data_IF_018416858550
#
_entry.id   IF_018416858550
#
_cell.length_a   1.000
_cell.length_b   1.000
_cell.length_c   1.000
_cell.angle_alpha   90.00
_cell.angle_beta   90.00
_cell.angle_gamma   90.00
#
_symmetry.space_group_name_H-M   'P 1'
#
loop_
_entity.id
_entity.type
_entity.pdbx_description
1 polymer ?
#
# COMPACT_ATOMS: atom_id res chain seq x y z
N UNK A 1 -11.64 -0.91 -17.12
CA UNK A 1 -10.68 0.14 -17.23
C UNK A 1 -9.29 -1.07 -16.63
N UNK A 2 -8.28 -0.41 -17.76
CA UNK A 2 -7.02 -1.94 -17.73
C UNK A 2 -6.01 -0.76 -17.60
N UNK A 3 -5.34 -0.84 -15.98
CA UNK A 3 -4.54 -0.42 -15.75
C UNK A 3 -3.18 -1.10 -16.96
N UNK A 4 -1.99 -0.52 -17.03
CA UNK A 4 -0.69 -0.69 -17.87
C UNK A 4 -0.25 -2.03 -16.79
N UNK A 5 0.86 -2.65 -16.96
CA UNK A 5 1.45 -3.51 -16.52
C UNK A 5 2.68 -2.21 -16.16
N UNK A 6 2.69 -1.65 -15.42
CA UNK A 6 3.89 -0.53 -15.43
C UNK A 6 4.57 -1.08 -14.54
N UNK A 7 6.19 -1.15 -14.79
CA UNK A 7 7.05 -2.03 -13.37
C UNK A 7 7.34 -0.63 -12.53
N UNK A 8 7.36 -0.92 -11.13
CA UNK A 8 7.57 0.24 -10.50
C UNK A 8 9.18 0.56 -10.39
N UNK A 9 9.70 1.30 -10.51
CA UNK A 9 10.86 1.53 -10.77
C UNK A 9 11.18 1.93 -9.74
N UNK A 10 12.52 1.28 -8.97
CA UNK A 10 12.80 1.65 -7.21
C UNK A 10 14.66 2.33 -7.06
N UNK A 11 14.26 3.75 -6.40
CA UNK A 11 15.29 4.60 -6.83
C UNK A 11 16.10 4.63 -5.47
N UNK A 12 17.64 4.98 -6.08
CA UNK A 12 18.31 5.61 -4.49
C UNK A 12 18.10 7.04 -4.00
N UNK A 13 17.90 6.95 -2.88
CA UNK A 13 17.84 8.61 -2.03
C UNK A 13 15.71 8.85 -1.49
N UNK A 14 15.86 10.03 -1.89
CA UNK A 14 14.13 10.28 -1.49
C UNK A 14 13.79 10.65 -2.85
N UNK A 15 12.57 10.37 -3.06
CA UNK A 15 12.01 10.20 -4.78
C UNK A 15 11.33 12.05 -4.67
N UNK A 16 11.33 12.39 -3.94
CA UNK A 16 10.13 13.84 -3.85
C UNK A 16 10.76 14.56 -2.18
N UNK A 17 11.08 15.87 -2.43
CA UNK A 17 11.02 16.92 -1.03
C UNK A 17 9.29 17.15 -0.68
N UNK A 18 8.26 16.79 -1.48
CA UNK A 18 6.74 16.73 -0.98
C UNK A 18 6.28 15.23 0.05
N UNK A 19 7.55 14.30 0.46
CA UNK A 19 7.20 13.49 1.11
C UNK A 19 6.07 12.44 0.46
N UNK A 20 5.89 12.60 -0.44
CA UNK A 20 4.61 11.53 -1.30
C UNK A 20 5.94 9.82 -1.89
N UNK A 21 4.65 9.04 -1.41
CA UNK A 21 5.15 7.53 -1.26
C UNK A 21 5.67 7.10 -2.81
N UNK A 22 4.80 7.72 -4.01
CA UNK A 22 5.42 7.48 -5.63
C UNK A 22 5.72 8.70 -6.25
N UNK A 23 6.69 8.83 -6.84
CA UNK A 23 6.86 9.82 -8.01
C UNK A 23 6.37 9.54 -9.02
N UNK A 24 4.83 9.72 -9.55
CA UNK A 24 4.30 9.31 -10.61
C UNK A 24 4.41 10.51 -12.10
N UNK A 25 5.34 10.09 -12.63
CA UNK A 25 5.49 11.32 -14.04
C UNK A 25 4.12 11.05 -14.94
N UNK A 26 4.09 12.11 -15.12
CA UNK A 26 3.11 11.90 -16.55
C UNK A 26 3.41 11.47 -16.97
N UNK A 27 4.48 10.77 -17.90
CA UNK A 27 5.08 10.07 -18.43
C UNK A 27 6.54 9.13 -18.05
N UNK A 28 6.31 7.83 -18.32
CA UNK A 28 7.35 6.59 -17.68
C UNK A 28 6.38 5.94 -16.99
N UNK A 29 7.69 5.15 -15.70
CA UNK A 29 7.11 4.31 -14.82
C UNK A 29 7.16 5.32 -13.37
N UNK A 30 6.22 4.55 -12.91
CA UNK A 30 5.74 5.15 -11.58
C UNK A 30 7.34 4.88 -10.89
N UNK A 31 7.95 5.50 -9.81
CA UNK A 31 9.26 5.61 -8.79
C UNK A 31 8.66 5.36 -7.67
N UNK A 32 9.42 4.39 -6.70
CA UNK A 32 9.18 4.43 -5.21
C UNK A 32 10.91 4.43 -4.98
N UNK A 33 11.03 5.11 -3.16
CA UNK A 33 12.32 5.21 -3.02
C UNK A 33 12.92 3.28 -2.15
N UNK A 34 13.64 3.39 -2.58
CA UNK A 34 14.37 2.17 -1.95
C UNK A 34 13.76 1.91 -0.40
N UNK A 35 13.70 2.40 0.47
CA UNK A 35 13.51 2.77 1.81
C UNK A 35 11.79 2.26 1.75
N UNK A 36 10.73 3.15 0.90
CA UNK A 36 9.55 2.66 0.75
C UNK A 36 9.11 1.48 0.02
N UNK A 37 10.22 1.09 -1.35
CA UNK A 37 10.03 -0.31 -1.57
C UNK A 37 10.14 -1.52 -0.33
N UNK A 38 11.30 -1.18 0.15
CA UNK A 38 11.76 -2.20 1.43
C UNK A 38 10.25 -2.12 2.64
N UNK A 39 10.05 -0.90 2.91
CA UNK A 39 8.67 -1.22 3.86
C UNK A 39 7.32 -1.75 3.22
N UNK A 40 7.09 -1.44 2.05
CA UNK A 40 6.29 -2.19 0.84
C UNK A 40 6.43 -3.88 1.26
N UNK A 41 7.16 -4.37 0.60
CA UNK A 41 7.88 -5.38 0.62
C UNK A 41 7.58 -6.06 2.40
N UNK A 42 8.01 -5.43 3.21
CA UNK A 42 7.18 -5.78 4.41
C UNK A 42 6.00 -6.22 5.24
N UNK A 43 4.92 -5.05 4.41
CA UNK A 43 3.63 -4.62 4.13
C UNK A 43 3.36 -5.88 4.04
N UNK A 44 3.53 -6.26 2.24
CA UNK A 44 3.21 -7.86 1.67
C UNK A 44 3.50 -9.16 2.43
N UNK A 45 4.43 -9.26 2.99
CA UNK A 45 5.09 -10.24 3.78
C UNK A 45 4.08 -10.72 5.00
N UNK A 46 4.11 -9.23 5.78
CA UNK A 46 3.07 -9.03 6.88
C UNK A 46 1.60 -9.52 6.87
N UNK A 47 0.86 -9.36 5.27
CA UNK A 47 -0.16 -9.94 4.78
C UNK A 47 0.05 -11.03 4.85
N UNK A 48 0.75 -11.33 4.02
CA UNK A 48 0.84 -12.88 3.62
C UNK A 48 0.98 -13.70 4.32
N UNK A 49 1.52 -13.83 5.86
CA UNK A 49 1.50 -14.52 6.81
C UNK A 49 0.92 -14.32 7.46
N UNK A 50 -1.08 -13.54 7.50
CA UNK A 50 -1.67 -13.72 7.89
C UNK A 50 -2.80 -14.19 7.27
N UNK A 51 -3.19 -14.15 6.14
CA UNK A 51 -3.98 -14.41 4.98
C UNK A 51 -3.30 -15.81 4.31
N UNK A 52 -2.45 -15.93 3.89
CA UNK A 52 -2.36 -16.95 3.08
C UNK A 52 -1.55 -16.41 1.87
N UNK A 53 -1.25 -17.39 0.37
CA UNK A 53 -0.45 -16.96 -0.60
C UNK A 53 -2.05 -16.40 -1.75
N UNK A 54 -3.25 -16.50 -1.32
CA UNK A 54 -4.13 -16.30 -1.90
C UNK A 54 -4.97 -15.10 -1.67
N UNK A 55 -5.13 -14.02 -2.03
CA UNK A 55 -6.18 -13.00 -1.44
C UNK A 55 -7.35 -12.29 -2.27
N UNK A 56 -8.49 -11.78 -1.67
CA UNK A 56 -9.38 -11.35 -2.33
C UNK A 56 -9.62 -9.63 -1.54
N UNK A 57 -9.39 -8.63 -2.43
CA UNK A 57 -9.15 -7.17 -1.93
C UNK A 57 -10.60 -6.80 -1.89
N UNK A 58 -11.19 -5.94 -0.82
CA UNK A 58 -12.25 -5.25 -1.01
C UNK A 58 -12.14 -3.84 -0.36
N UNK A 59 -12.67 -2.93 -1.27
CA UNK A 59 -11.62 -1.78 -0.99
C UNK A 59 -13.00 -0.53 -0.65
N UNK A 60 -12.85 0.12 0.19
CA UNK A 60 -14.25 0.98 0.74
C UNK A 60 -13.97 2.49 0.79
N UNK A 61 -14.10 2.95 0.10
CA UNK A 61 -13.97 4.45 0.59
C UNK A 61 -14.39 5.00 1.44
N UNK A 62 -14.02 5.80 2.45
CA UNK A 62 -14.70 6.75 3.71
C UNK A 62 -13.78 7.94 4.00
N UNK A 63 -14.78 8.93 4.48
CA UNK A 63 -14.85 9.96 5.20
C UNK A 63 -14.83 9.92 6.69
N UNK A 64 -13.44 9.71 7.40
CA UNK A 64 -13.27 9.38 8.91
C UNK A 64 -12.84 11.02 9.43
N UNK A 65 -13.45 11.37 10.66
CA UNK A 65 -12.79 12.74 11.21
C UNK A 65 -12.62 13.36 10.25
N UNK A 66 -12.90 14.12 9.11
CA UNK A 66 -12.68 15.21 8.36
C UNK A 66 -11.37 14.54 7.02
N UNK A 67 -10.93 13.24 7.07
CA UNK A 67 -9.77 12.78 6.51
C UNK A 67 -11.06 11.81 5.57
N UNK A 68 -9.85 11.64 4.14
CA UNK A 68 -9.81 10.91 2.96
C UNK A 68 -9.50 9.72 3.48
N UNK A 69 -10.09 8.08 3.16
CA UNK A 69 -9.68 7.37 3.73
C UNK A 69 -10.29 6.16 3.31
N UNK A 70 -9.51 5.13 2.65
CA UNK A 70 -9.93 3.48 2.11
C UNK A 70 -9.50 2.72 3.21
N UNK A 71 -10.66 1.97 3.58
CA UNK A 71 -10.81 0.75 4.24
C UNK A 71 -10.33 0.04 3.38
N UNK A 72 -9.34 -1.11 3.35
CA UNK A 72 -8.83 -1.96 2.47
C UNK A 72 -8.78 -3.60 3.50
N UNK A 73 -10.21 -4.65 3.00
CA UNK A 73 -10.00 -5.81 3.34
C UNK A 73 -9.36 -6.66 2.60
N UNK A 74 -8.30 -7.33 3.16
CA UNK A 74 -7.63 -8.35 2.70
C UNK A 74 -7.78 -9.38 3.17
N UNK A 75 -8.75 -10.33 2.76
CA UNK A 75 -9.50 -11.94 2.62
C UNK A 75 -8.63 -13.21 2.43
N UNK A 76 -8.16 -13.51 3.00
CA UNK A 76 -7.36 -15.02 2.55
C UNK A 76 -7.89 -16.58 2.78
N UNK A 77 -7.29 -17.14 2.88
CA UNK A 77 -7.57 -18.88 3.46
C UNK A 77 -7.23 -18.75 4.94
N UNK A 78 -6.31 -18.75 5.63
CA UNK A 78 -5.99 -18.43 6.81
C UNK A 78 -6.81 -17.48 7.76
N UNK A 79 -6.89 -16.38 6.91
CA UNK A 79 -7.64 -15.02 8.08
C UNK A 79 -7.60 -13.66 6.70
N UNK A 80 -7.70 -12.99 7.68
CA UNK A 80 -8.08 -11.18 7.57
C UNK A 80 -7.36 -10.29 7.53
N UNK A 81 -6.54 -9.28 7.19
CA UNK A 81 -5.83 -8.15 7.21
C UNK A 81 -7.24 -7.19 7.18
N UNK A 82 -6.90 -5.94 7.93
CA UNK A 82 -7.82 -4.96 7.91
C UNK A 82 -6.79 -3.54 7.39
N UNK A 83 -6.79 -3.24 6.48
CA UNK A 83 -5.75 -1.30 6.19
C UNK A 83 -6.84 -0.47 6.60
N UNK A 84 -6.21 -0.04 6.95
CA UNK A 84 -7.08 2.14 6.91
C UNK A 84 -6.22 2.82 6.27
N UNK A 85 -6.05 3.36 5.10
CA UNK A 85 -4.93 4.42 4.28
C UNK A 85 -5.64 5.59 4.47
N UNK A 86 -5.19 6.08 5.02
CA UNK A 86 -5.34 8.08 5.11
C UNK A 86 -4.96 8.80 4.11
N UNK A 87 -5.37 9.47 3.90
CA UNK A 87 -4.62 10.95 3.18
C UNK A 87 -4.37 11.95 3.80
N UNK A 88 -3.04 12.22 4.10
CA UNK A 88 -2.85 13.63 5.04
C UNK A 88 -1.70 14.06 4.53
N UNK A 89 -1.00 14.48 5.46
CA UNK A 89 0.25 15.77 4.46
C UNK A 89 1.76 14.69 5.12
N UNK A 90 1.52 13.77 5.61
CA UNK A 90 2.77 12.73 6.10
C UNK A 90 2.71 11.48 5.64
N UNK A 91 3.83 10.43 5.32
CA UNK A 91 3.84 9.32 4.85
C UNK A 91 4.33 8.33 6.56
N UNK A 92 3.43 7.38 6.41
CA UNK A 92 3.22 6.68 7.65
C UNK A 92 3.65 5.33 7.52
N UNK A 93 4.48 4.49 7.49
CA UNK A 93 3.63 2.51 7.37
C UNK A 93 3.82 2.38 9.08
N UNK A 94 3.33 0.95 9.34
CA UNK A 94 2.82 0.40 10.39
C UNK A 94 3.93 0.44 11.18
N UNK A 95 4.15 0.40 12.04
CA UNK A 95 5.38 -0.08 12.65
C UNK A 95 5.30 -1.66 13.47
N UNK A 96 5.81 -2.52 13.46
CA UNK A 96 6.83 -3.87 14.28
C UNK A 96 5.30 -4.20 15.34
N UNK A 97 5.31 -3.10 16.34
CA UNK A 97 4.11 -3.36 17.05
C UNK A 97 2.35 -3.33 16.43
N UNK A 98 2.72 -2.63 15.30
CA UNK A 98 1.05 -2.34 14.71
C UNK A 98 0.45 -3.90 14.07
N UNK A 99 2.36 -4.37 13.47
CA UNK A 99 1.91 -5.76 12.97
C UNK A 99 1.44 -6.95 14.05
N UNK A 100 1.97 -7.10 14.89
CA UNK A 100 2.49 -7.95 15.80
C UNK A 100 0.92 -8.11 16.81
N UNK A 101 0.59 -6.73 16.89
CA UNK A 101 -1.17 -6.72 17.92
C UNK A 101 -2.02 -5.90 17.39
N UNK A 102 -2.13 -5.08 16.49
CA UNK A 102 -3.05 -4.09 15.53
C UNK A 102 -3.89 -5.25 14.74
N UNK A 103 -5.40 -4.79 15.67
CA UNK A 103 -6.90 -5.50 14.34
C UNK A 103 -6.68 -4.90 12.77
N UNK A 104 -6.17 -3.95 12.94
CA UNK A 104 -6.15 -2.82 12.00
C UNK A 104 -4.30 -1.84 11.35
N UNK A 105 -4.42 -1.96 10.62
CA UNK A 105 -3.27 -1.81 10.34
C UNK A 105 -3.53 0.04 9.37
N UNK A 106 -2.72 0.86 10.11
CA UNK A 106 -2.72 2.53 9.32
C UNK A 106 -1.66 2.88 9.04
N UNK A 107 -2.14 3.27 7.49
CA UNK A 107 -1.01 3.83 6.87
C UNK A 107 -1.16 5.20 6.59
N UNK A 108 -0.87 6.04 6.53
CA UNK A 108 -0.72 7.58 6.06
C UNK A 108 -0.59 8.02 4.35
N UNK A 109 -0.97 8.50 3.81
CA UNK A 109 -0.20 8.71 2.44
C UNK A 109 -0.64 9.93 2.15
N UNK A 110 -0.01 11.00 1.24
CA UNK A 110 0.17 12.03 0.83
C UNK A 110 -1.21 12.75 0.20
N UNK A 111 -1.73 11.54 -1.05
CA UNK A 111 -2.56 11.77 -1.82
C UNK A 111 -3.58 10.86 -2.29
N UNK A 112 -4.45 10.98 -2.97
CA UNK A 112 -5.09 9.92 -3.99
C UNK A 112 -4.51 9.29 -4.93
N UNK A 113 -2.97 9.72 -5.21
CA UNK A 113 -2.43 9.12 -6.28
C UNK A 113 -1.35 7.89 -5.26
N UNK A 114 -0.99 8.60 -4.21
CA UNK A 114 -0.71 7.76 -3.13
C UNK A 114 -1.34 6.54 -2.78
N UNK A 115 -2.59 6.93 -2.55
CA UNK A 115 -3.48 5.53 -2.24
C UNK A 115 -3.76 5.06 -3.67
N UNK A 116 -3.62 5.01 -4.64
CA UNK A 116 -3.88 4.36 -5.71
C UNK A 116 -3.08 3.46 -6.28
N UNK A 117 -1.44 4.20 -6.55
CA UNK A 117 -0.59 3.35 -6.84
C UNK A 117 -0.24 2.30 -5.19
N UNK A 118 -0.39 2.62 -3.96
CA UNK A 118 -0.24 1.35 -3.12
C UNK A 118 -0.90 0.19 -3.11
N UNK A 119 -2.35 0.73 -3.63
CA UNK A 119 -3.71 -0.61 -3.34
C UNK A 119 -3.32 -1.79 -4.95
N UNK A 120 -2.83 -1.03 -5.71
CA UNK A 120 -2.11 -1.41 -7.01
C UNK A 120 -1.10 -2.52 -6.60
N UNK A 121 -0.23 -2.38 -6.02
CA UNK A 121 1.41 -3.10 -5.81
C UNK A 121 0.46 -4.11 -4.90
N UNK A 122 0.20 -3.51 -4.12
CA UNK A 122 -0.88 -4.28 -2.91
C UNK A 122 -1.52 -5.70 -3.55
N UNK A 123 -2.37 -5.49 -4.33
CA UNK A 123 -3.48 -6.05 -5.30
C UNK A 123 -2.14 -7.09 -6.08
N UNK A 124 -1.40 -6.34 -7.37
CA UNK A 124 -0.62 -7.25 -7.73
C UNK A 124 0.44 -8.09 -7.46
N UNK A 125 0.63 -7.86 -6.42
CA UNK A 125 1.83 -8.87 -5.12
C UNK A 125 1.09 -9.46 -4.43
N UNK A 126 -0.05 -9.20 -4.38
CA UNK A 126 -0.73 -10.77 -3.19
C UNK A 126 -2.29 -11.01 -4.29
N UNK A 127 -2.28 -11.17 -5.03
CA UNK A 127 -2.72 -11.73 -6.25
C UNK A 127 -2.90 -12.44 -7.18
N UNK A 128 -1.47 -11.73 -7.88
CA UNK A 128 -1.24 -11.62 -9.33
C UNK A 128 0.11 -12.46 -9.96
N UNK A 129 0.65 -13.13 -8.36
CA UNK A 129 1.93 -13.75 -8.29
C UNK A 129 2.01 -14.90 -7.30
N UNK A 130 1.87 -15.80 -8.29
CA UNK A 130 2.27 -16.72 -7.67
C UNK A 130 4.06 -16.54 -8.17
N UNK A 131 4.90 -16.49 -8.04
CA UNK A 131 5.95 -16.78 -8.47
C UNK A 131 6.86 -17.51 -7.76
#
# INVERSE_FOLDING_TARGET
>A
MRFRNTVLDVVEGNISDNGVLFEAPPQGNPRISQYNHAQLAELCRQIRQRVGEKATFTCSPHRVAGHNCLAVQVLGMTGTVNLLLTVTDSLRWPAAEDYEHGVRWYINLVDAVDVSYLVFELYSSLTLLGI
#
